data_IF_409300471411
#
_entry.id   IF_409300471411
#
_cell.length_a   1.000
_cell.length_b   1.000
_cell.length_c   1.000
_cell.angle_alpha   90.00
_cell.angle_beta   90.00
_cell.angle_gamma   90.00
#
_symmetry.space_group_name_H-M   'P 1'
#
loop_
_entity.id
_entity.type
_entity.pdbx_description
1 polymer ?
#
# COMPACT_ATOMS: atom_id res chain seq x y z
N UNK A 1 0.51 -21.74 3.85
CA UNK A 1 -0.10 -20.58 4.02
C UNK A 1 -0.62 -19.80 2.60
N UNK A 2 -1.29 -19.25 3.04
CA UNK A 2 -1.94 -18.12 2.13
C UNK A 2 -1.26 -16.74 2.38
N UNK A 3 -0.82 -16.40 0.98
CA UNK A 3 -0.56 -15.27 0.55
C UNK A 3 -1.61 -14.87 0.44
N UNK A 4 -1.73 -13.24 0.75
CA UNK A 4 -2.74 -11.98 0.52
C UNK A 4 -2.63 -11.81 -1.26
N UNK A 5 -3.02 -12.43 -2.05
CA UNK A 5 -2.85 -12.07 -3.76
C UNK A 5 -4.18 -10.92 -4.34
N UNK A 6 -4.97 -10.84 -3.12
CA UNK A 6 -6.13 -10.28 -3.91
C UNK A 6 -6.24 -8.79 -3.99
N UNK A 7 -5.39 -8.15 -5.00
CA UNK A 7 -5.15 -6.45 -4.87
C UNK A 7 -6.15 -5.37 -4.55
N UNK A 8 -7.64 -6.38 -5.14
CA UNK A 8 -8.92 -5.40 -3.96
C UNK A 8 -8.85 -5.33 -2.83
N UNK A 9 -8.23 -6.33 -2.27
CA UNK A 9 -8.59 -6.14 -0.66
C UNK A 9 -7.56 -5.62 -0.13
N UNK A 10 -6.23 -6.17 -0.87
CA UNK A 10 -5.34 -5.01 -0.06
C UNK A 10 -5.06 -3.14 -0.23
N UNK A 11 -5.85 -3.11 -1.40
CA UNK A 11 -6.20 -1.83 -2.01
C UNK A 11 -6.97 -1.22 -0.60
N UNK A 12 -7.84 -1.98 -0.66
CA UNK A 12 -9.50 -1.39 0.57
C UNK A 12 -8.74 -1.14 2.13
N UNK A 13 -7.82 -2.29 2.23
CA UNK A 13 -7.20 -2.13 3.79
C UNK A 13 -5.84 -1.04 3.83
N UNK A 14 -5.18 -0.83 2.48
CA UNK A 14 -4.60 0.37 2.76
C UNK A 14 -5.56 1.95 2.63
N UNK A 15 -6.29 1.85 1.94
CA UNK A 15 -7.59 3.08 2.29
C UNK A 15 -7.75 3.49 3.92
N UNK A 16 -7.74 2.28 4.10
CA UNK A 16 -8.27 2.05 5.67
C UNK A 16 -7.01 2.75 6.53
N UNK A 17 -6.21 2.35 6.07
CA UNK A 17 -5.03 3.31 7.00
C UNK A 17 -4.61 4.41 6.28
N UNK A 18 -5.39 5.56 7.20
CA UNK A 18 -5.58 6.96 6.52
C UNK A 18 -4.33 7.45 5.83
N UNK A 19 -2.93 7.53 6.94
CA UNK A 19 -1.86 8.09 6.09
C UNK A 19 -1.62 9.15 5.33
N UNK A 20 -2.56 9.80 6.22
CA UNK A 20 -2.36 11.64 5.40
C UNK A 20 -1.28 11.73 5.41
N UNK A 21 0.13 12.30 4.85
CA UNK A 21 1.30 12.98 5.02
C UNK A 21 1.12 13.84 6.01
N UNK A 22 2.10 13.80 7.29
CA UNK A 22 2.99 12.96 6.95
C UNK A 22 3.09 11.90 7.89
N UNK A 23 1.94 11.03 8.14
CA UNK A 23 1.56 10.26 9.27
C UNK A 23 1.21 8.71 8.28
N UNK A 24 1.72 7.97 8.77
CA UNK A 24 1.49 6.07 8.51
C UNK A 24 0.56 5.73 8.55
N UNK A 25 -0.01 5.82 9.75
CA UNK A 25 -1.41 4.92 10.13
C UNK A 25 -1.32 3.53 10.05
N UNK A 26 -0.23 2.83 10.10
CA UNK A 26 0.15 1.96 9.40
C UNK A 26 0.13 0.90 8.30
N UNK A 27 0.05 1.93 7.32
CA UNK A 27 0.08 1.32 6.00
C UNK A 27 1.57 0.56 5.34
N UNK A 28 2.76 0.85 6.32
CA UNK A 28 3.59 0.25 5.90
C UNK A 28 4.10 -0.68 6.91
N UNK A 29 3.23 -1.00 7.79
CA UNK A 29 3.16 -2.70 8.45
C UNK A 29 2.58 -3.47 7.99
N UNK A 30 1.15 -3.37 7.27
CA UNK A 30 0.54 -3.25 6.46
C UNK A 30 1.08 -4.64 5.02
N UNK A 31 1.81 -3.72 4.22
CA UNK A 31 2.79 -4.09 3.39
C UNK A 31 4.14 -4.87 3.95
N UNK A 32 4.47 -4.80 4.87
CA UNK A 32 5.51 -5.72 5.53
C UNK A 32 5.21 -6.39 6.17
N UNK A 33 3.99 -6.86 6.50
CA UNK A 33 3.22 -8.22 6.74
C UNK A 33 3.10 -8.74 5.34
N UNK A 34 2.32 -9.00 4.65
CA UNK A 34 2.45 -9.04 3.41
C UNK A 34 3.32 -9.74 2.71
N UNK A 35 4.33 -8.88 2.80
CA UNK A 35 5.67 -9.55 1.91
C UNK A 35 6.57 -9.92 2.45
N UNK A 36 6.51 -9.96 3.67
CA UNK A 36 7.51 -10.89 4.84
C UNK A 36 7.00 -11.99 4.08
N UNK A 37 5.50 -12.19 4.83
CA UNK A 37 4.93 -13.43 4.01
C UNK A 37 5.10 -14.18 3.31
N UNK A 38 5.00 -13.21 1.80
CA UNK A 38 5.59 -13.96 0.73
C UNK A 38 6.98 -14.17 0.71
N UNK A 39 7.71 -13.87 1.41
CA UNK A 39 9.34 -14.36 1.52
C UNK A 39 10.22 -13.06 1.23
N UNK A 40 9.89 -11.79 1.42
CA UNK A 40 10.81 -11.03 0.93
C UNK A 40 11.33 -10.96 2.33
N UNK A 41 12.48 -10.38 1.90
CA UNK A 41 13.68 -9.49 3.40
C UNK A 41 13.08 -8.23 3.97
N UNK A 42 12.81 -7.73 4.49
CA UNK A 42 11.91 -6.67 5.12
C UNK A 42 12.99 -5.73 5.72
N UNK A 43 12.64 -4.19 5.06
CA UNK A 43 13.69 -3.58 6.23
C UNK A 43 12.89 -2.48 6.31
N UNK A 44 12.97 -1.46 7.39
CA UNK A 44 12.48 -0.23 7.81
C UNK A 44 13.34 0.82 7.51
N UNK A 45 13.06 1.72 7.07
CA UNK A 45 13.93 3.08 6.66
C UNK A 45 13.69 4.09 6.96
N UNK A 46 13.16 3.97 8.02
CA UNK A 46 12.88 6.18 8.33
C UNK A 46 13.78 7.27 8.48
N UNK A 47 13.00 7.82 7.95
CA UNK A 47 13.33 8.99 7.95
C UNK A 47 12.90 10.45 7.93
N UNK A 48 13.40 11.35 9.36
CA UNK A 48 12.94 12.90 9.40
C UNK A 48 11.13 12.44 9.50
N UNK A 49 11.05 11.17 10.51
CA UNK A 49 9.91 10.98 10.90
C UNK A 49 8.68 10.51 9.90
N UNK A 50 9.38 9.88 8.46
CA UNK A 50 8.72 9.26 7.49
C UNK A 50 9.11 7.85 7.62
N UNK A 51 7.78 7.11 7.67
CA UNK A 51 8.35 5.44 7.69
C UNK A 51 8.55 5.37 6.03
N UNK A 52 9.45 4.37 5.87
CA UNK A 52 9.68 4.09 4.28
C UNK A 52 9.92 2.28 4.16
N UNK A 53 9.54 1.47 4.05
CA UNK A 53 10.01 0.38 3.74
C UNK A 53 11.06 -0.08 2.35
N UNK A 54 11.96 -0.83 2.63
CA UNK A 54 13.11 -1.42 1.65
C UNK A 54 12.20 -2.97 1.72
N UNK A 55 11.69 -4.01 0.59
CA UNK A 55 11.88 -5.07 0.24
C UNK A 55 12.72 -5.61 -0.24
N UNK A 56 13.24 -7.08 -0.84
CA UNK A 56 14.00 -7.41 -1.57
C UNK A 56 13.33 -9.22 -1.50
N UNK A 57 13.48 -9.83 -3.36
CA UNK A 57 13.26 -11.34 -3.06
C UNK A 57 14.63 -11.93 -3.83
N UNK A 58 14.25 -12.66 -3.38
CA UNK A 58 15.97 -13.66 -4.35
C UNK A 58 17.22 -13.22 -3.49
N UNK A 59 17.72 -14.62 -2.92
CA UNK A 59 19.40 -14.59 -1.98
C UNK A 59 20.79 -14.61 -3.36
N UNK A 60 20.47 -14.91 -4.25
CA UNK A 60 21.39 -14.65 -5.69
C UNK A 60 20.75 -13.58 -6.49
N UNK A 61 22.22 -12.80 -6.53
CA UNK A 61 21.68 -11.56 -7.69
C UNK A 61 22.51 -11.83 -8.46
N UNK A 62 22.66 -12.77 -9.08
CA UNK A 62 23.10 -13.62 -10.42
C UNK A 62 22.62 -13.06 -11.94
N UNK A 63 21.89 -11.39 -11.81
CA UNK A 63 21.22 -11.47 -12.99
C UNK A 63 20.44 -10.04 -12.52
N UNK A 64 19.76 -9.42 -13.84
CA UNK A 64 18.84 -8.71 -14.05
C UNK A 64 17.80 -8.08 -12.56
N UNK A 65 17.60 -7.38 -12.09
CA UNK A 65 16.99 -7.29 -10.94
C UNK A 65 16.06 -5.84 -11.33
N UNK A 66 14.42 -6.73 -10.83
CA UNK A 66 13.62 -5.70 -11.45
C UNK A 66 13.05 -4.47 -10.24
N UNK A 67 12.60 -3.59 -10.28
CA UNK A 67 12.58 -2.86 -8.95
C UNK A 67 11.00 -1.69 -9.08
N UNK A 68 10.51 -1.33 -8.16
CA UNK A 68 9.41 -1.10 -7.94
C UNK A 68 9.05 0.02 -6.64
N UNK A 69 8.99 1.19 -7.22
CA UNK A 69 8.82 2.51 -6.47
C UNK A 69 7.76 2.81 -6.49
N UNK A 70 6.73 2.97 -5.24
CA UNK A 70 5.60 4.00 -5.19
C UNK A 70 5.55 4.61 -3.51
N UNK A 71 4.43 5.11 -3.55
CA UNK A 71 4.35 5.86 -2.17
C UNK A 71 2.90 5.43 -1.43
N UNK A 72 3.02 5.14 -0.19
CA UNK A 72 1.46 4.91 0.12
C UNK A 72 1.22 6.07 1.33
N UNK A 73 1.26 7.86 1.19
CA UNK A 73 0.83 8.08 1.74
C UNK A 73 -0.36 9.09 0.79
N UNK A 74 -0.85 10.23 1.32
CA UNK A 74 -2.17 10.38 0.11
C UNK A 74 -1.93 12.02 1.26
N UNK A 75 -2.60 12.91 0.27
CA UNK A 75 -2.74 14.37 0.60
C UNK A 75 -4.58 14.32 1.41
N UNK A 76 -4.52 15.53 2.08
CA UNK A 76 -5.68 15.43 3.01
C UNK A 76 -6.83 15.38 1.77
N UNK A 77 -8.26 15.14 2.15
CA UNK A 77 -9.19 14.73 1.46
C UNK A 77 -10.38 16.27 1.20
N UNK A 78 -9.95 17.65 1.96
CA UNK A 78 -10.58 18.69 1.27
C UNK A 78 -11.94 18.60 2.55
N UNK A 79 -12.75 19.11 1.70
CA UNK A 79 -14.27 18.94 1.86
C UNK A 79 -15.19 18.08 2.11
N UNK A 80 -15.28 17.12 3.47
CA UNK A 80 -15.71 16.09 3.29
C UNK A 80 -16.93 15.37 3.07
N UNK A 81 -17.46 16.78 2.74
CA UNK A 81 -19.53 17.06 2.75
C UNK A 81 -19.02 16.65 0.79
N UNK A 82 -18.26 16.57 0.03
CA UNK A 82 -18.23 16.71 -1.20
C UNK A 82 -17.88 15.09 -1.72
N UNK A 83 -17.96 14.31 -0.81
CA UNK A 83 -17.52 12.63 -1.26
C UNK A 83 -18.65 12.04 -0.70
N UNK A 84 -19.06 11.45 -1.93
CA UNK A 84 -20.61 10.28 -1.62
C UNK A 84 -19.93 9.26 -0.71
N UNK A 85 -19.09 7.98 -0.27
CA UNK A 85 -18.36 7.93 0.43
C UNK A 85 -17.35 7.94 1.22
N UNK A 86 -17.30 7.50 2.31
CA UNK A 86 -16.66 7.63 3.39
C UNK A 86 -15.05 7.06 2.59
N UNK A 87 -13.95 8.45 2.45
CA UNK A 87 -12.70 8.27 2.05
C UNK A 87 -11.57 7.61 2.04
N UNK A 88 -11.85 7.03 3.72
CA UNK A 88 -11.35 6.18 4.21
C UNK A 88 -11.80 4.69 4.38
N UNK A 89 -12.89 4.14 3.48
CA UNK A 89 -13.51 3.17 3.81
C UNK A 89 -12.82 2.30 3.09
N UNK A 90 -12.49 2.19 2.04
CA UNK A 90 -12.08 1.05 1.19
C UNK A 90 -13.01 0.79 0.65
N UNK A 91 -14.54 1.03 0.32
CA UNK A 91 -15.54 0.85 -0.49
C UNK A 91 -15.16 0.27 -1.48
N UNK A 92 -15.67 -0.80 -2.39
CA UNK A 92 -16.34 -1.71 -3.15
C UNK A 92 -17.77 -1.07 -4.04
N UNK A 93 -17.48 -0.73 -4.88
CA UNK A 93 -18.91 -0.34 -5.18
C UNK A 93 -19.21 -0.40 -7.07
N UNK A 94 -20.28 -0.46 -7.44
CA UNK A 94 -20.23 0.26 -8.97
C UNK A 94 -18.89 -0.58 -9.85
N UNK A 95 -18.27 -2.29 -9.10
CA UNK A 95 -17.41 -2.65 -9.70
C UNK A 95 -15.92 -1.61 -9.96
N UNK A 96 -16.16 -1.30 -8.67
CA UNK A 96 -14.87 0.33 -8.66
C UNK A 96 -14.13 0.24 -7.27
N UNK A 97 -13.32 0.49 -6.83
CA UNK A 97 -12.76 1.14 -5.30
C UNK A 97 -12.82 2.02 -5.50
N UNK A 98 -13.34 2.97 -4.02
CA UNK A 98 -13.41 4.25 -3.81
C UNK A 98 -12.83 4.48 -2.80
N UNK A 99 -12.35 5.91 -2.78
CA UNK A 99 -11.52 6.38 -1.28
C UNK A 99 -10.34 6.90 -1.48
N UNK A 100 -9.84 7.95 -0.81
CA UNK A 100 -8.67 8.99 -1.13
C UNK A 100 -7.47 7.63 -1.18
N UNK A 101 -6.71 7.91 -2.24
CA UNK A 101 -5.66 7.11 -2.82
C UNK A 101 -5.64 5.59 -3.10
N UNK A 102 -7.34 5.96 -3.69
CA UNK A 102 -7.67 4.64 -4.92
C UNK A 102 -6.69 4.45 -6.17
N UNK A 103 -6.79 5.82 -6.50
CA UNK A 103 -6.01 5.99 -7.58
C UNK A 103 -4.61 6.06 -7.75
N UNK A 104 -4.45 7.41 -6.94
CA UNK A 104 -2.83 7.73 -6.55
C UNK A 104 -2.47 7.51 -5.13
N UNK A 105 -1.80 6.61 -4.43
CA UNK A 105 -1.05 5.59 -5.52
C UNK A 105 -1.71 3.75 -4.70
N UNK A 106 -2.41 3.89 -4.18
CA UNK A 106 -2.86 2.66 -3.55
C UNK A 106 -2.73 1.49 -4.22
N UNK A 107 -3.71 1.54 -5.15
CA UNK A 107 -4.03 1.03 -6.27
C UNK A 107 -2.49 0.05 -7.03
N UNK A 108 -1.61 0.85 -7.39
CA UNK A 108 -0.84 0.89 -8.05
C UNK A 108 0.27 -0.05 -6.77
N UNK A 109 0.42 0.17 -6.16
CA UNK A 109 1.23 -0.29 -4.50
C UNK A 109 0.91 -1.87 -3.95
N UNK A 110 -0.98 -2.11 -4.23
CA UNK A 110 -1.56 -3.47 -3.91
C UNK A 110 -1.74 -4.20 -5.18
N UNK A 111 -1.59 -3.73 -6.62
CA UNK A 111 -1.36 -4.46 -7.59
C UNK A 111 0.30 -5.18 -8.04
N UNK A 112 1.42 -4.32 -7.54
CA UNK A 112 2.32 -4.99 -7.60
C UNK A 112 2.76 -5.90 -6.96
N UNK A 113 2.40 -5.76 -5.32
CA UNK A 113 2.34 -6.44 -3.86
C UNK A 113 1.25 -8.00 -4.71
N UNK A 114 0.75 -7.66 -4.73
CA UNK A 114 -0.06 -8.91 -5.43
C UNK A 114 0.53 -9.97 -6.44
N UNK A 115 1.31 -9.26 -7.07
CA UNK A 115 1.89 -10.32 -8.16
C UNK A 115 3.39 -10.25 -7.63
N UNK A 116 3.91 -10.03 -7.09
CA UNK A 116 5.33 -9.93 -6.76
C UNK A 116 4.94 -11.39 -5.80
#
# INVERSE_FOLDING_TARGET
>A
MNFETDPLKITADLIRCKSITPHDDGAIDLLKTILSNAGFSCSLVDRGGISNLFAIWGAERNGKTFGFNGHTDVVPVGDISLWSVDPFGGEIKDEKIWGRGACDMKSGVAAFVAAA
#
